data_IF_889491649994
#
_entry.id   IF_889491649994
#
_cell.length_a   1.000
_cell.length_b   1.000
_cell.length_c   1.000
_cell.angle_alpha   90.00
_cell.angle_beta   90.00
_cell.angle_gamma   90.00
#
_symmetry.space_group_name_H-M   'P 1'
#
loop_
_entity.id
_entity.type
_entity.pdbx_description
1 polymer ?
#
# COMPACT_ATOMS: atom_id res chain seq x y z
N UNK A 1 -24.65 -1.88 -8.28
CA UNK A 1 -23.66 -2.20 -9.43
C UNK A 1 -22.84 -1.24 -9.80
N UNK A 2 -21.14 -1.71 -9.84
CA UNK A 2 -20.51 -0.62 -10.08
C UNK A 2 -19.95 -1.37 -11.44
N UNK A 3 -19.38 -0.24 -12.96
CA UNK A 3 -19.15 -1.17 -14.00
C UNK A 3 -18.35 -0.02 -14.62
N UNK A 4 -17.59 -0.58 -15.80
CA UNK A 4 -17.17 0.17 -16.53
C UNK A 4 -16.99 -0.44 -17.65
N UNK A 5 -17.99 0.42 -18.44
CA UNK A 5 -18.17 0.62 -19.88
C UNK A 5 -17.04 0.34 -20.80
N UNK A 6 -16.33 0.78 -20.43
CA UNK A 6 -14.94 0.79 -21.42
C UNK A 6 -14.30 -0.18 -21.43
N UNK A 7 -14.06 -1.39 -20.44
CA UNK A 7 -13.67 -2.38 -20.50
C UNK A 7 -14.47 -4.12 -20.58
N UNK A 8 -15.68 -3.42 -20.62
CA UNK A 8 -16.94 -4.42 -21.12
C UNK A 8 -17.34 -3.75 -22.22
N UNK A 9 -17.48 -4.24 -23.77
CA UNK A 9 -18.03 -3.80 -24.57
C UNK A 9 -19.92 -3.89 -24.64
N UNK A 10 -20.15 -4.18 -23.36
CA UNK A 10 -22.06 -3.80 -22.86
C UNK A 10 -22.39 -3.02 -21.81
N UNK A 11 -23.48 -2.22 -22.09
CA UNK A 11 -23.98 -1.48 -21.36
C UNK A 11 -24.60 -2.72 -20.38
N UNK A 12 -24.28 -2.32 -19.03
CA UNK A 12 -24.89 -3.14 -17.76
C UNK A 12 -25.70 -2.35 -17.07
N UNK A 13 -26.73 -1.80 -17.24
CA UNK A 13 -27.76 -0.81 -16.35
C UNK A 13 -29.03 -1.47 -15.20
N UNK A 14 -29.04 -2.82 -15.65
CA UNK A 14 -29.66 -3.45 -14.69
C UNK A 14 -29.35 -4.77 -13.76
N UNK A 15 -30.14 -4.64 -12.95
CA UNK A 15 -29.47 -6.22 -12.21
C UNK A 15 -29.74 -7.35 -13.06
N UNK A 16 -30.62 -7.84 -13.99
CA UNK A 16 -30.80 -8.70 -15.21
C UNK A 16 -29.81 -8.95 -15.71
N UNK A 17 -29.34 -7.64 -16.21
CA UNK A 17 -28.65 -7.34 -17.20
C UNK A 17 -27.03 -7.68 -16.71
N UNK A 18 -26.91 -7.48 -15.51
CA UNK A 18 -25.55 -8.00 -14.66
C UNK A 18 -25.57 -9.20 -13.85
N UNK A 19 -27.03 -9.59 -13.95
CA UNK A 19 -26.93 -11.51 -13.54
C UNK A 19 -26.41 -12.32 -14.66
N UNK A 20 -27.16 -12.07 -15.78
CA UNK A 20 -26.97 -12.41 -17.02
C UNK A 20 -25.20 -12.80 -17.59
N UNK A 21 -24.61 -11.58 -17.53
CA UNK A 21 -23.45 -11.64 -17.76
C UNK A 21 -22.18 -11.99 -16.63
N UNK A 22 -22.57 -12.06 -15.37
CA UNK A 22 -22.16 -12.79 -14.19
C UNK A 22 -22.28 -14.21 -14.42
N UNK A 23 -23.35 -14.54 -14.57
CA UNK A 23 -23.75 -16.25 -14.52
C UNK A 23 -23.08 -16.76 -16.21
N UNK A 24 -22.49 -16.44 -16.68
CA UNK A 24 -22.02 -16.77 -18.08
C UNK A 24 -20.99 -16.77 -17.46
N UNK A 25 -19.76 -16.34 -17.05
CA UNK A 25 -18.81 -16.20 -16.37
C UNK A 25 -18.43 -16.89 -14.88
N UNK A 26 -19.34 -16.75 -13.97
CA UNK A 26 -19.31 -17.17 -12.66
C UNK A 26 -20.62 -17.64 -12.30
N UNK A 27 -20.66 -18.59 -12.26
CA UNK A 27 -22.28 -19.46 -11.92
C UNK A 27 -22.41 -19.30 -10.08
N UNK A 28 -21.29 -19.61 -9.97
CA UNK A 28 -21.17 -19.62 -8.09
C UNK A 28 -21.62 -17.80 -7.56
N UNK A 29 -21.38 -16.96 -8.08
CA UNK A 29 -21.79 -15.70 -7.82
C UNK A 29 -23.28 -15.23 -8.15
N UNK A 30 -23.50 -16.01 -8.81
CA UNK A 30 -25.36 -15.77 -9.33
C UNK A 30 -26.15 -16.73 -8.24
N UNK A 31 -25.64 -17.66 -8.12
CA UNK A 31 -26.42 -18.22 -7.00
C UNK A 31 -26.19 -17.73 -5.68
N UNK A 32 -25.13 -17.16 -5.31
CA UNK A 32 -24.92 -15.99 -3.57
C UNK A 32 -26.07 -14.92 -3.96
N UNK A 33 -25.95 -14.41 -5.27
CA UNK A 33 -26.99 -13.03 -5.56
C UNK A 33 -28.72 -13.35 -5.56
N UNK A 34 -28.76 -14.83 -5.99
CA UNK A 34 -29.89 -15.24 -6.36
C UNK A 34 -30.67 -16.08 -4.60
N UNK A 35 -29.62 -15.64 -3.27
CA UNK A 35 -29.90 -16.70 -2.42
C UNK A 35 -30.46 -15.36 -1.44
N UNK A 36 -30.32 -13.89 -1.85
CA UNK A 36 -30.57 -12.98 -0.88
C UNK A 36 -31.66 -12.18 -1.38
N UNK A 37 -32.31 -11.13 -0.52
CA UNK A 37 -33.29 -10.11 -1.04
C UNK A 37 -32.75 -9.38 -1.55
N UNK A 38 -33.48 -8.14 -2.77
CA UNK A 38 -33.21 -7.20 -3.14
C UNK A 38 -33.51 -6.25 -2.41
N UNK A 39 -33.32 -4.95 -1.95
CA UNK A 39 -33.85 -4.12 -0.89
C UNK A 39 -34.04 -2.54 -1.50
N UNK A 40 -32.99 -2.25 -2.09
CA UNK A 40 -32.47 -1.57 -3.65
C UNK A 40 -31.48 -1.43 -4.58
N UNK A 41 -31.26 -0.93 -5.26
CA UNK A 41 -30.47 -0.84 -6.33
C UNK A 41 -29.72 -0.11 -6.85
N UNK A 42 -28.62 0.58 -7.02
CA UNK A 42 -28.16 1.80 -7.54
C UNK A 42 -26.68 1.65 -8.72
N UNK A 43 -27.00 2.22 -9.77
CA UNK A 43 -26.12 1.83 -10.62
C UNK A 43 -24.77 3.36 -11.05
N UNK A 44 -23.25 2.76 -10.86
CA UNK A 44 -22.36 4.18 -10.85
C UNK A 44 -21.45 3.19 -12.22
N UNK A 45 -21.33 3.66 -13.24
CA UNK A 45 -20.78 3.93 -14.20
C UNK A 45 -19.73 4.94 -14.16
N UNK A 46 -18.30 4.40 -14.83
CA UNK A 46 -17.02 4.87 -14.92
C UNK A 46 -16.72 5.81 -13.36
N UNK A 47 -16.90 5.20 -12.16
CA UNK A 47 -17.29 6.22 -11.26
C UNK A 47 -15.52 6.30 -10.67
N UNK A 48 -14.58 5.99 -11.55
CA UNK A 48 -13.25 5.96 -10.80
C UNK A 48 -12.82 7.60 -11.55
N UNK A 49 -12.19 8.50 -10.96
CA UNK A 49 -11.24 9.56 -11.25
C UNK A 49 -9.92 9.96 -10.68
N UNK A 50 -9.71 10.68 -10.90
CA UNK A 50 -8.19 11.73 -10.36
C UNK A 50 -8.20 12.91 -10.45
N UNK A 51 -8.38 13.97 -9.40
CA UNK A 51 -7.61 15.03 -9.76
C UNK A 51 -6.40 15.38 -10.34
N UNK A 52 -6.00 16.37 -11.23
CA UNK A 52 -4.51 16.94 -11.62
C UNK A 52 -3.52 16.83 -10.38
N UNK A 53 -4.24 17.87 -9.28
CA UNK A 53 -3.55 18.45 -7.81
C UNK A 53 -5.02 18.29 -6.63
N UNK A 54 -4.38 18.06 -5.88
CA UNK A 54 -5.08 18.10 -4.76
C UNK A 54 -4.73 19.14 -3.63
N UNK A 55 -3.71 19.55 -3.08
CA UNK A 55 -3.73 20.30 -2.54
C UNK A 55 -2.93 21.74 -3.30
N UNK A 56 -3.38 23.14 -3.25
CA UNK A 56 -2.71 24.14 -3.57
C UNK A 56 -1.94 25.19 -2.53
N UNK A 57 -1.19 25.77 -2.87
CA UNK A 57 -0.32 26.86 -2.78
C UNK A 57 -1.45 28.04 -2.55
N UNK A 58 -2.49 28.22 -3.35
CA UNK A 58 -3.30 29.07 -3.50
C UNK A 58 -4.52 28.77 -1.88
N UNK A 59 -4.41 28.25 -1.41
CA UNK A 59 -5.39 27.96 -0.23
C UNK A 59 -6.30 27.15 -0.55
N UNK A 60 -6.47 26.57 -1.31
CA UNK A 60 -7.82 25.18 -1.54
C UNK A 60 -6.97 24.24 -1.38
N UNK A 61 -8.17 22.78 -0.99
CA UNK A 61 -7.92 21.60 -0.84
C UNK A 61 -8.86 20.75 -1.14
N UNK A 62 -8.33 19.19 -1.89
CA UNK A 62 -9.22 18.46 -2.10
C UNK A 62 -9.20 17.16 -0.89
N UNK A 63 -10.32 16.87 -0.58
CA UNK A 63 -10.45 16.05 0.42
C UNK A 63 -11.15 14.84 -0.18
N UNK A 64 -10.49 13.45 0.23
CA UNK A 64 -11.76 12.15 -0.19
C UNK A 64 -11.71 12.02 -1.30
N UNK A 65 -13.12 11.75 -1.67
CA UNK A 65 -13.91 11.59 -2.97
C UNK A 65 -13.90 12.84 -4.07
N UNK A 66 -13.76 14.11 -3.40
CA UNK A 66 -13.42 15.35 -4.08
C UNK A 66 -12.41 15.35 -5.02
N UNK A 67 -11.36 14.55 -4.32
CA UNK A 67 -10.09 14.21 -5.07
C UNK A 67 -9.71 13.39 -6.18
N UNK A 68 -10.39 12.34 -5.53
CA UNK A 68 -10.67 10.99 -6.30
C UNK A 68 -11.24 9.89 -5.68
N UNK A 69 -11.65 9.29 -6.87
CA UNK A 69 -12.22 7.42 -6.66
C UNK A 69 -11.68 6.61 -6.82
N UNK A 70 -11.19 5.53 -6.37
CA UNK A 70 -10.73 4.55 -7.18
C UNK A 70 -11.23 3.29 -7.07
N UNK A 71 -10.71 2.03 -7.16
CA UNK A 71 -11.40 0.82 -6.93
C UNK A 71 -11.41 0.11 -5.53
N UNK A 72 -12.59 -0.10 -5.08
CA UNK A 72 -13.05 -0.46 -3.86
C UNK A 72 -12.31 -1.19 -3.02
N UNK A 73 -11.44 -2.41 -3.67
CA UNK A 73 -10.73 -3.34 -3.31
C UNK A 73 -9.89 -2.65 -2.30
N UNK A 74 -9.48 -3.06 -1.30
CA UNK A 74 -8.76 -3.19 0.51
C UNK A 74 -9.07 -2.13 0.89
N UNK A 75 -10.47 -1.39 0.85
CA UNK A 75 -11.15 -0.17 1.74
C UNK A 75 -10.06 1.13 1.81
N UNK A 76 -9.40 1.49 0.64
CA UNK A 76 -8.49 2.28 0.41
C UNK A 76 -8.62 3.70 0.73
N UNK A 77 -9.89 3.98 0.37
CA UNK A 77 -10.71 5.36 0.03
C UNK A 77 -10.16 5.94 1.68
N UNK A 78 -11.02 5.30 2.86
CA UNK A 78 -11.25 5.81 4.41
C UNK A 78 -9.84 5.94 4.82
N UNK A 79 -8.94 5.29 4.56
CA UNK A 79 -7.39 5.15 4.43
C UNK A 79 -6.77 6.23 4.33
N UNK A 80 -6.96 6.97 3.32
CA UNK A 80 -6.31 7.87 2.67
C UNK A 80 -7.22 9.29 2.86
N UNK A 81 -8.38 8.92 2.97
CA UNK A 81 -9.39 10.35 4.10
C UNK A 81 -8.50 10.85 5.36
N UNK A 82 -8.08 9.27 6.03
CA UNK A 82 -7.62 9.28 7.57
C UNK A 82 -6.29 10.25 7.42
N UNK A 83 -5.18 10.29 6.03
CA UNK A 83 -4.14 10.96 6.42
C UNK A 83 -4.43 12.35 5.96
N UNK A 84 -5.06 12.48 5.01
CA UNK A 84 -5.97 13.82 4.26
C UNK A 84 -6.28 15.02 5.27
N UNK A 85 -7.25 14.47 6.11
CA UNK A 85 -7.52 15.30 6.97
C UNK A 85 -6.64 16.22 8.15
N UNK A 86 -6.03 15.37 8.74
CA UNK A 86 -4.46 16.03 9.43
C UNK A 86 -3.58 16.80 8.70
N UNK A 87 -3.41 15.95 7.40
CA UNK A 87 -2.96 17.06 6.29
C UNK A 87 -2.82 18.58 6.28
N UNK A 88 -4.19 18.32 5.71
CA UNK A 88 -5.60 19.97 5.69
C UNK A 88 -5.39 20.26 6.83
N UNK A 89 -5.11 19.79 8.21
CA UNK A 89 -5.74 20.51 9.36
C UNK A 89 -3.96 20.77 9.60
N UNK A 90 -3.15 20.58 9.49
CA UNK A 90 -1.87 20.88 9.37
C UNK A 90 -1.60 22.32 8.62
N UNK A 91 -1.92 22.53 6.81
CA UNK A 91 -1.76 23.43 6.26
C UNK A 91 -2.73 24.10 6.64
N UNK A 92 -3.85 24.11 7.12
CA UNK A 92 -4.69 25.11 7.78
C UNK A 92 -3.94 25.92 8.67
N UNK A 93 -3.47 25.33 9.63
CA UNK A 93 -2.54 25.31 11.17
C UNK A 93 -1.56 26.65 10.61
N UNK A 94 -0.75 26.23 10.10
CA UNK A 94 0.44 27.04 9.41
C UNK A 94 -0.36 28.10 8.87
N UNK A 95 -1.54 27.99 7.93
CA UNK A 95 -1.34 29.41 7.25
C UNK A 95 -1.93 30.24 8.05
N UNK A 96 -2.54 30.15 8.73
CA UNK A 96 -3.43 30.92 10.11
C UNK A 96 -2.26 31.48 11.02
N UNK A 97 -0.87 30.73 10.98
CA UNK A 97 0.28 31.61 12.06
C UNK A 97 1.15 31.77 10.76
N UNK A 98 0.79 32.71 9.62
CA UNK A 98 1.90 33.00 8.34
C UNK A 98 3.07 32.16 8.20
N UNK A 99 2.88 30.86 8.37
CA UNK A 99 4.27 29.93 8.16
C UNK A 99 3.69 28.86 7.26
N UNK A 100 2.88 28.71 6.42
CA UNK A 100 2.53 27.37 5.61
C UNK A 100 3.70 28.44 4.11
N UNK A 101 3.98 27.12 3.76
CA UNK A 101 4.92 27.29 2.44
C UNK A 101 4.82 26.38 1.44
N UNK A 102 5.21 27.03 0.22
CA UNK A 102 5.15 26.05 -1.32
C UNK A 102 5.76 24.68 -0.75
N UNK A 103 6.75 24.81 -0.54
CA UNK A 103 7.29 23.26 -0.11
C UNK A 103 6.73 23.02 0.95
N UNK A 104 6.09 22.99 1.91
CA UNK A 104 5.37 22.31 2.80
C UNK A 104 3.79 21.72 2.12
N UNK A 105 3.41 22.59 1.06
CA UNK A 105 2.21 22.01 0.61
C UNK A 105 2.85 20.66 -0.50
N UNK A 106 3.78 21.34 -1.15
CA UNK A 106 4.25 20.02 -2.27
C UNK A 106 4.71 18.94 -1.51
N UNK A 107 5.43 19.43 -0.31
CA UNK A 107 5.67 17.44 0.38
C UNK A 107 4.59 16.30 0.62
N UNK A 108 3.74 17.60 0.92
CA UNK A 108 2.40 16.54 1.47
C UNK A 108 1.59 16.11 0.56
N UNK A 109 1.39 16.90 -0.67
CA UNK A 109 1.14 16.90 -1.92
C UNK A 109 1.86 15.30 -2.67
N UNK A 110 3.04 15.53 -2.69
CA UNK A 110 3.96 14.27 -2.86
C UNK A 110 3.78 13.05 -2.32
N UNK A 111 3.34 13.23 -0.46
CA UNK A 111 2.89 11.94 0.07
C UNK A 111 1.81 11.25 -0.40
N UNK A 112 0.68 12.01 -0.83
CA UNK A 112 -0.65 11.74 -1.05
C UNK A 112 -0.32 10.84 -2.38
N UNK A 113 0.72 11.49 -3.47
CA UNK A 113 0.73 10.39 -4.46
C UNK A 113 1.93 9.40 -4.08
N UNK A 114 2.43 9.17 -3.44
CA UNK A 114 3.31 7.45 -3.19
C UNK A 114 1.85 7.18 -2.58
N UNK A 115 0.93 7.34 -1.77
CA UNK A 115 0.01 6.78 -1.16
C UNK A 115 -1.42 5.89 -2.43
N UNK A 116 -1.58 6.99 -3.03
CA UNK A 116 -1.95 6.50 -4.52
C UNK A 116 -1.40 5.22 -5.51
N UNK A 117 0.07 5.63 -5.56
CA UNK A 117 0.98 4.26 -5.94
C UNK A 117 0.48 3.35 -5.66
N UNK A 118 0.08 3.15 -4.51
CA UNK A 118 0.08 1.47 -3.78
C UNK A 118 -1.49 1.19 -4.46
N UNK A 119 -2.33 2.19 -4.23
CA UNK A 119 -3.13 1.42 -5.24
C UNK A 119 -3.47 1.15 -6.86
N UNK A 120 -2.47 1.93 -7.28
CA UNK A 120 -1.95 1.74 -8.76
C UNK A 120 -1.66 0.01 -8.52
N UNK A 121 -0.83 -0.15 -7.81
CA UNK A 121 -0.21 -1.86 -7.12
C UNK A 121 -1.08 -2.56 -7.11
N UNK A 122 -2.05 -2.39 -6.29
CA UNK A 122 -3.68 -3.23 -6.04
C UNK A 122 -4.14 -3.22 -7.03
N UNK A 123 -4.37 -1.93 -7.77
CA UNK A 123 -5.03 -2.79 -9.33
C UNK A 123 -4.92 -4.02 -10.15
N UNK A 124 -3.81 -3.77 -9.45
CA UNK A 124 -2.78 -5.42 -10.30
C UNK A 124 -3.37 -6.60 -9.83
N UNK A 125 -3.94 -6.72 -8.96
CA UNK A 125 -3.94 -7.68 -8.04
C UNK A 125 -5.16 -8.90 -8.40
N UNK A 126 -5.91 -8.27 -8.98
CA UNK A 126 -7.13 -9.13 -10.17
C UNK A 126 -6.27 -9.58 -11.28
N UNK A 127 -4.90 -9.55 -11.54
CA UNK A 127 -3.77 -10.34 -12.28
C UNK A 127 -4.13 -11.69 -12.19
N UNK A 128 -3.83 -11.90 -10.35
CA UNK A 128 -3.44 -13.17 -10.08
C UNK A 128 -4.39 -13.46 -8.31
N UNK A 129 -5.68 -12.79 -8.33
CA UNK A 129 -6.65 -12.89 -7.95
C UNK A 129 -6.87 -14.12 -7.46
N UNK A 130 -7.13 -14.75 -8.45
CA UNK A 130 -7.42 -16.15 -9.13
C UNK A 130 -6.82 -17.92 -8.76
N UNK A 131 -5.26 -16.96 -8.63
CA UNK A 131 -4.36 -18.08 -7.67
C UNK A 131 -4.28 -18.02 -6.05
N UNK A 132 -4.79 -19.03 -5.49
CA UNK A 132 -4.80 -18.49 -3.57
C UNK A 132 -3.01 -18.36 -3.21
N UNK A 133 -2.79 -19.19 -4.14
CA UNK A 133 -1.14 -19.06 -3.65
C UNK A 133 -0.40 -17.75 -3.85
N UNK A 134 -0.47 -17.21 -5.22
CA UNK A 134 0.00 -16.48 -5.38
C UNK A 134 -0.55 -14.94 -4.60
N UNK A 135 -1.55 -14.95 -4.38
CA UNK A 135 -2.35 -13.70 -3.57
C UNK A 135 -2.25 -14.33 -1.95
N UNK A 136 -2.58 -14.91 -1.43
CA UNK A 136 -1.68 -15.12 0.05
C UNK A 136 -0.59 -14.80 0.25
N UNK A 137 0.48 -14.76 -0.49
CA UNK A 137 1.81 -14.24 -0.67
C UNK A 137 1.76 -12.82 -0.75
N UNK A 138 1.08 -12.39 -1.97
CA UNK A 138 1.01 -10.94 -2.30
C UNK A 138 0.47 -10.58 -0.55
N UNK A 139 -0.93 -10.63 -0.05
CA UNK A 139 -1.67 -10.32 0.98
C UNK A 139 -0.76 -10.07 2.34
N UNK A 140 0.26 -11.37 2.49
CA UNK A 140 1.26 -11.06 3.38
C UNK A 140 2.58 -10.31 3.47
N UNK A 141 2.81 -9.94 2.12
CA UNK A 141 4.04 -9.06 1.88
C UNK A 141 3.31 -7.67 2.34
N UNK A 142 2.24 -7.08 1.47
CA UNK A 142 1.68 -5.91 1.92
C UNK A 142 0.97 -5.79 3.12
N UNK A 143 0.46 -6.69 3.76
CA UNK A 143 0.49 -6.50 5.49
C UNK A 143 1.83 -6.18 6.17
N UNK A 144 2.64 -7.19 5.72
CA UNK A 144 3.88 -6.97 6.43
C UNK A 144 4.42 -5.44 6.40
N UNK A 145 4.54 -4.85 4.99
CA UNK A 145 4.73 -3.60 4.53
C UNK A 145 3.56 -2.68 5.25
N UNK A 146 2.61 -2.54 5.29
CA UNK A 146 1.64 -1.87 6.12
C UNK A 146 2.32 -1.58 7.18
N UNK A 147 2.22 -3.22 8.42
CA UNK A 147 2.55 -3.16 9.97
C UNK A 147 3.64 -2.44 9.75
N UNK A 148 4.64 -2.14 9.35
CA UNK A 148 5.92 -2.17 9.68
C UNK A 148 6.60 -0.86 9.18
N UNK A 149 5.94 -0.22 8.26
CA UNK A 149 6.81 1.06 7.57
C UNK A 149 5.02 1.80 7.38
N UNK A 150 4.06 2.02 7.02
CA UNK A 150 2.61 3.05 6.76
C UNK A 150 2.20 2.67 8.21
N UNK A 151 2.03 2.01 9.11
CA UNK A 151 0.96 2.65 10.37
C UNK A 151 2.10 2.74 11.17
N UNK A 152 3.11 2.78 11.63
CA UNK A 152 4.51 3.71 12.62
C UNK A 152 4.71 4.86 12.07
N UNK A 153 4.15 5.20 10.71
CA UNK A 153 4.37 6.45 10.03
C UNK A 153 3.53 7.41 10.91
N UNK A 154 2.03 6.71 10.37
CA UNK A 154 0.69 7.46 10.38
C UNK A 154 0.93 7.57 11.95
N UNK A 155 1.04 6.39 12.99
CA UNK A 155 0.76 6.62 14.37
C UNK A 155 1.97 7.53 15.16
N UNK A 156 2.96 7.92 14.29
CA UNK A 156 3.96 8.84 14.90
C UNK A 156 3.66 10.45 14.60
N UNK A 157 2.65 10.34 13.30
CA UNK A 157 2.18 11.84 12.83
C UNK A 157 3.32 11.99 11.72
N UNK A 158 4.47 11.18 11.46
CA UNK A 158 5.84 11.84 10.49
C UNK A 158 4.91 11.82 9.15
N UNK A 159 3.90 11.58 8.76
CA UNK A 159 3.57 11.51 7.35
C UNK A 159 3.30 13.45 7.23
N UNK A 160 3.20 13.95 7.81
CA UNK A 160 2.89 15.57 8.30
C UNK A 160 3.96 16.39 8.48
N UNK A 161 5.23 15.73 8.43
CA UNK A 161 6.64 16.71 8.65
C UNK A 161 7.21 16.45 7.11
N UNK A 162 7.39 17.28 6.39
CA UNK A 162 7.89 17.69 5.13
C UNK A 162 8.95 17.09 4.31
N UNK A 163 9.85 16.62 5.30
CA UNK A 163 10.72 15.74 4.98
C UNK A 163 10.55 14.47 5.13
N UNK A 164 10.13 13.88 6.22
CA UNK A 164 9.41 12.43 6.24
C UNK A 164 8.46 12.11 5.87
N UNK A 165 7.53 12.94 4.82
CA UNK A 165 6.80 12.57 3.67
C UNK A 165 7.15 13.05 2.58
N UNK A 166 8.46 13.65 2.32
CA UNK A 166 9.14 13.34 0.87
C UNK A 166 10.02 12.08 0.65
N UNK A 167 10.50 11.42 2.15
CA UNK A 167 11.14 10.30 2.07
C UNK A 167 10.51 9.42 1.56
N UNK A 168 8.76 9.45 1.88
CA UNK A 168 7.78 8.30 2.09
C UNK A 168 7.53 8.42 0.29
N UNK A 169 7.43 9.33 -0.28
CA UNK A 169 7.12 9.67 -1.91
C UNK A 169 8.52 8.95 -2.64
N UNK A 170 9.84 9.23 -2.26
CA UNK A 170 10.94 8.66 -2.75
C UNK A 170 11.06 7.27 -3.48
N UNK A 171 10.07 6.80 -1.63
CA UNK A 171 10.11 5.01 -1.79
C UNK A 171 9.11 4.83 -2.74
N UNK A 172 7.76 5.33 -2.80
CA UNK A 172 7.13 4.53 -3.82
C UNK A 172 6.65 5.42 -4.86
N UNK A 173 7.24 6.11 -5.89
CA UNK A 173 7.37 6.17 -7.18
C UNK A 173 5.84 6.10 -7.59
N UNK A 174 5.32 7.01 -8.26
CA UNK A 174 4.23 6.54 -9.11
C UNK A 174 4.50 6.13 -10.55
N UNK A 175 4.31 4.90 -11.22
CA UNK A 175 4.68 4.73 -12.13
C UNK A 175 3.39 5.18 -13.12
N UNK A 176 3.34 5.47 -14.77
CA UNK A 176 2.40 4.84 -16.40
C UNK A 176 2.19 4.05 -15.83
N UNK A 177 0.58 3.37 -16.19
CA UNK A 177 0.33 1.96 -16.51
C UNK A 177 1.57 0.99 -16.88
N UNK A 178 1.70 0.99 -17.64
CA UNK A 178 3.02 0.53 -18.50
C UNK A 178 4.23 0.20 -18.11
N UNK A 179 4.53 1.34 -17.13
CA UNK A 179 5.66 0.72 -16.30
C UNK A 179 5.49 0.23 -14.89
N UNK A 180 3.69 0.18 -14.78
CA UNK A 180 4.08 0.01 -13.23
C UNK A 180 4.55 -1.45 -12.90
N UNK A 181 4.87 -1.72 -12.08
CA UNK A 181 6.14 -3.30 -11.72
C UNK A 181 4.68 -3.96 -11.38
N UNK A 182 5.21 -5.69 -11.43
CA UNK A 182 4.40 -6.70 -10.72
C UNK A 182 3.93 -6.42 -9.06
N UNK A 183 2.77 -6.67 -9.09
CA UNK A 183 1.79 -6.75 -7.83
C UNK A 183 2.76 -8.10 -6.75
N UNK A 184 3.90 -8.99 -7.66
CA UNK A 184 3.76 -10.09 -6.82
C UNK A 184 5.20 -9.71 -5.76
N UNK A 185 5.31 -9.78 -4.44
CA UNK A 185 6.37 -9.60 -4.29
C UNK A 185 7.26 -11.08 -4.46
N UNK A 186 8.62 -10.63 -4.99
CA UNK A 186 9.37 -11.45 -5.30
C UNK A 186 9.02 -12.10 -6.60
N UNK A 187 8.77 -11.58 -7.93
CA UNK A 187 7.34 -12.65 -8.73
C UNK A 187 8.18 -13.20 -9.38
N UNK A 188 9.36 -13.34 -9.72
CA UNK A 188 9.88 -14.44 -10.78
C UNK A 188 10.22 -15.50 -9.57
N UNK A 189 10.68 -15.74 -8.79
CA UNK A 189 10.53 -17.06 -7.52
C UNK A 189 9.21 -17.10 -7.60
N UNK A 190 7.83 -16.55 -7.24
CA UNK A 190 6.56 -16.96 -6.70
C UNK A 190 6.66 -17.70 -8.05
N UNK A 191 6.55 -17.04 -9.51
CA UNK A 191 6.49 -17.72 -10.89
C UNK A 191 7.06 -19.05 -11.08
N UNK A 192 8.28 -19.45 -10.82
CA UNK A 192 8.91 -20.54 -10.85
C UNK A 192 8.36 -21.50 -9.96
N UNK A 193 8.12 -21.07 -8.29
CA UNK A 193 7.34 -22.09 -7.69
C UNK A 193 6.26 -22.98 -8.38
N UNK A 194 5.46 -22.06 -8.49
CA UNK A 194 3.97 -22.18 -9.28
C UNK A 194 4.46 -23.58 -11.17
N UNK A 195 5.57 -22.74 -11.49
CA UNK A 195 5.74 -23.52 -12.28
C UNK A 195 6.33 -24.62 -12.11
N UNK A 196 6.84 -25.08 -11.71
CA UNK A 196 7.77 -25.96 -10.97
C UNK A 196 7.00 -27.11 -10.10
N UNK A 197 6.07 -26.63 -9.55
CA UNK A 197 4.72 -27.43 -8.53
C UNK A 197 3.17 -26.58 -8.79
N UNK A 198 3.03 -27.23 -10.06
CA UNK A 198 1.80 -26.99 -10.68
C UNK A 198 0.60 -27.35 -9.12
N UNK A 199 0.34 -28.29 -8.10
CA UNK A 199 0.13 -28.68 -7.51
C UNK A 199 -0.57 -28.12 -6.01
N UNK A 200 0.61 -27.13 -5.85
CA UNK A 200 0.49 -26.41 -4.58
C UNK A 200 -1.03 -25.44 -4.22
N UNK A 201 -1.61 -26.74 -3.47
CA UNK A 201 -2.54 -26.07 -2.46
C UNK A 201 -2.47 -24.80 -1.86
N UNK A 202 -3.86 -24.00 -1.41
CA UNK A 202 -3.17 -22.92 -0.85
C UNK A 202 -3.59 -23.75 1.04
N UNK A 203 -4.14 -24.82 1.19
CA UNK A 203 -3.53 -25.57 2.81
C UNK A 203 -2.05 -25.88 2.56
N UNK A 204 -1.31 -25.86 1.77
CA UNK A 204 0.06 -25.89 1.45
C UNK A 204 0.60 -24.72 1.80
N UNK A 205 0.20 -23.94 1.88
CA UNK A 205 0.88 -22.30 2.74
C UNK A 205 0.90 -22.44 4.23
N UNK A 206 1.95 -22.31 4.51
CA UNK A 206 2.40 -21.67 5.89
C UNK A 206 1.11 -20.86 6.17
N UNK A 207 0.91 -20.75 7.49
CA UNK A 207 0.55 -19.89 8.22
C UNK A 207 1.46 -19.10 8.75
N UNK A 208 2.23 -18.07 8.01
CA UNK A 208 3.03 -17.23 8.47
C UNK A 208 2.70 -15.90 9.13
N UNK A 209 1.61 -15.44 8.77
CA UNK A 209 0.77 -13.92 8.93
C UNK A 209 0.81 -13.66 10.67
N UNK A 210 0.96 -14.74 11.76
CA UNK A 210 0.76 -14.12 12.80
C UNK A 210 2.44 -14.25 13.10
N UNK A 211 3.41 -14.32 12.39
CA UNK A 211 4.45 -14.15 12.99
C UNK A 211 5.64 -13.20 11.69
N UNK A 212 4.81 -12.80 11.07
CA UNK A 212 5.08 -11.55 10.02
C UNK A 212 4.56 -10.32 10.03
N UNK A 213 3.42 -10.37 10.44
CA UNK A 213 2.65 -9.28 11.34
C UNK A 213 3.39 -8.68 12.82
N UNK A 214 3.40 -7.40 13.11
CA UNK A 214 3.51 -6.96 14.43
C UNK A 214 2.31 -6.56 15.10
N UNK A 215 1.32 -7.03 15.76
CA UNK A 215 -0.29 -6.91 16.41
C UNK A 215 0.42 -5.78 17.98
N UNK A 216 1.87 -5.77 18.21
CA UNK A 216 1.66 -4.87 18.83
C UNK A 216 0.87 -3.32 18.62
N UNK A 217 0.08 -3.06 19.81
CA UNK A 217 -0.63 -1.71 19.36
C UNK A 217 0.74 -0.39 19.57
N UNK A 218 0.69 -0.21 18.12
CA UNK A 218 2.14 0.93 17.75
C UNK A 218 1.97 2.33 19.05
N UNK A 219 2.70 2.87 19.89
CA UNK A 219 3.26 3.78 20.44
C UNK A 219 3.52 4.66 19.13
N UNK A 220 3.15 6.09 19.17
CA UNK A 220 3.43 7.11 18.94
C UNK A 220 5.13 7.60 18.76
N UNK A 221 6.15 6.21 18.96
CA UNK A 221 7.62 6.70 19.15
C UNK A 221 8.59 6.74 18.20
N UNK A 222 9.37 8.02 17.52
CA UNK A 222 10.04 7.99 16.02
C UNK A 222 10.82 7.16 16.35
N UNK A 223 11.65 6.91 18.03
CA UNK A 223 13.11 6.12 18.02
C UNK A 223 12.95 4.79 17.57
N UNK A 224 11.36 4.39 17.53
CA UNK A 224 10.99 3.08 17.55
C UNK A 224 11.20 2.76 15.92
N UNK A 225 10.76 3.23 14.69
CA UNK A 225 10.15 3.22 13.56
C UNK A 225 11.53 2.59 12.88
N UNK A 226 13.24 2.83 13.20
CA UNK A 226 14.28 2.16 12.54
C UNK A 226 14.31 0.78 12.89
N UNK A 227 13.36 0.27 13.83
CA UNK A 227 13.58 -1.03 14.53
C UNK A 227 12.16 -1.86 13.79
N UNK A 228 11.28 -1.14 13.47
CA UNK A 228 9.88 -1.99 12.52
C UNK A 228 10.35 -1.60 11.31
N UNK A 229 11.40 -0.73 10.41
CA UNK A 229 12.08 -0.99 9.27
C UNK A 229 12.80 -1.83 9.00
N UNK A 230 13.86 -2.02 10.41
CA UNK A 230 14.80 -3.01 10.27
C UNK A 230 14.11 -4.57 10.14
N UNK A 231 13.15 -4.79 10.75
CA UNK A 231 11.98 -5.60 11.36
C UNK A 231 11.98 -6.64 9.78
N UNK A 232 11.58 -5.19 8.71
CA UNK A 232 10.25 -5.44 7.39
C UNK A 232 11.91 -6.24 7.04
N UNK A 233 13.14 -5.47 6.84
CA UNK A 233 13.75 -6.10 5.64
C UNK A 233 14.11 -7.58 6.43
N UNK A 234 14.37 -7.86 7.54
CA UNK A 234 15.00 -9.21 8.15
C UNK A 234 13.51 -10.20 8.38
N UNK A 235 12.39 -10.04 7.92
CA UNK A 235 11.00 -10.58 7.76
C UNK A 235 11.36 -10.54 6.11
N UNK A 236 11.43 -9.94 5.24
CA UNK A 236 11.72 -9.72 3.91
C UNK A 236 12.65 -11.19 3.42
N UNK A 237 13.87 -11.14 4.05
CA UNK A 237 14.91 -12.07 3.91
C UNK A 237 14.65 -13.49 4.12
N UNK A 238 14.02 -13.47 5.28
CA UNK A 238 13.45 -14.50 5.90
C UNK A 238 12.26 -15.79 4.93
N UNK A 239 11.24 -14.80 4.47
CA UNK A 239 9.98 -14.94 3.29
C UNK A 239 10.88 -15.66 2.21
N UNK A 240 11.81 -14.41 1.49
CA UNK A 240 12.61 -14.92 0.66
C UNK A 240 13.14 -16.11 0.51
N UNK A 241 14.14 -16.72 1.39
CA UNK A 241 14.76 -18.09 1.64
C UNK A 241 13.50 -18.96 1.95
N UNK A 242 12.44 -18.76 2.43
CA UNK A 242 11.60 -19.67 2.19
C UNK A 242 10.76 -19.68 0.84
N UNK A 243 10.46 -19.41 0.17
CA UNK A 243 10.33 -19.26 -0.79
C UNK A 243 11.08 -20.09 -2.05
N UNK A 244 12.28 -19.65 -1.59
CA UNK A 244 13.58 -20.49 -2.16
C UNK A 244 13.64 -22.04 -2.20
N UNK A 245 13.13 -22.34 -0.56
CA UNK A 245 13.29 -23.92 -0.28
C UNK A 245 11.93 -24.56 -0.95
N UNK A 246 10.73 -23.77 -1.36
CA UNK A 246 10.01 -24.32 -2.23
C UNK A 246 10.08 -23.90 -3.54
N UNK A 247 11.24 -23.93 -3.85
CA UNK A 247 11.38 -23.94 -5.51
C UNK A 247 12.25 -25.66 -5.61
N UNK A 248 11.61 -26.06 -7.40
CA UNK A 248 11.99 -27.88 -7.44
C UNK A 248 12.83 -27.13 -7.98
N UNK A 249 14.52 -27.29 -7.42
CA UNK A 249 15.70 -26.74 -7.75
C UNK A 249 16.25 -28.06 -9.31
N UNK A 250 16.72 -27.32 -10.16
CA UNK A 250 17.23 -27.68 -11.60
C UNK A 250 19.15 -27.38 -11.84
N UNK A 251 19.81 -28.22 -12.55
CA UNK A 251 20.84 -27.89 -12.70
C UNK A 251 21.10 -27.09 -14.16
N UNK A 252 20.25 -26.19 -14.12
CA UNK A 252 19.93 -25.02 -15.34
C UNK A 252 20.09 -23.68 -14.83
N UNK A 253 20.64 -22.94 -15.97
CA UNK A 253 21.34 -21.57 -16.06
C UNK A 253 20.12 -20.28 -15.52
N UNK A 254 18.54 -21.31 -16.18
CA UNK A 254 18.18 -20.60 -14.91
C UNK A 254 17.44 -20.41 -13.67
N UNK A 255 17.59 -21.45 -13.39
CA UNK A 255 18.01 -21.40 -11.56
C UNK A 255 18.84 -21.27 -10.92
N UNK A 256 20.78 -21.29 -11.48
CA UNK A 256 21.56 -20.26 -11.15
C UNK A 256 21.44 -19.17 -11.05
N UNK A 257 20.75 -18.61 -12.68
CA UNK A 257 20.43 -16.50 -12.09
C UNK A 257 19.47 -16.68 -11.13
N UNK A 258 18.34 -17.40 -10.87
CA UNK A 258 17.29 -17.20 -9.86
C UNK A 258 17.73 -16.87 -8.58
N UNK A 259 18.59 -18.52 -8.00
CA UNK A 259 19.46 -18.59 -6.85
C UNK A 259 20.18 -17.48 -6.67
N UNK A 260 20.99 -16.82 -7.30
CA UNK A 260 22.04 -15.80 -7.39
C UNK A 260 21.48 -14.17 -7.32
N UNK A 261 20.24 -14.27 -7.94
CA UNK A 261 19.31 -13.00 -7.48
C UNK A 261 18.56 -13.11 -6.15
N UNK A 262 18.22 -14.05 -6.15
CA UNK A 262 17.16 -13.87 -4.66
C UNK A 262 18.01 -14.32 -3.49
N UNK A 263 19.67 -15.08 -3.54
CA UNK A 263 19.96 -14.89 -2.83
C UNK A 263 20.96 -13.99 -2.06
N UNK A 264 21.52 -13.15 -3.52
CA UNK A 264 22.07 -11.63 -3.10
C UNK A 264 21.18 -10.69 -2.29
N UNK A 265 19.84 -10.35 -3.05
CA UNK A 265 19.10 -9.73 -2.19
C UNK A 265 18.22 -10.33 -0.69
N UNK A 266 18.53 -11.26 -0.35
CA UNK A 266 18.14 -11.64 1.04
C UNK A 266 19.42 -11.37 1.79
N UNK A 267 20.87 -11.31 1.17
CA UNK A 267 21.93 -10.61 2.00
C UNK A 267 21.36 -9.15 1.80
N UNK A 268 21.22 -8.77 1.28
CA UNK A 268 21.19 -6.78 0.44
C UNK A 268 19.86 -6.73 1.89
N UNK A 269 18.68 -7.81 2.02
CA UNK A 269 17.70 -7.43 3.33
C UNK A 269 18.10 -7.28 4.33
N UNK A 270 19.28 -8.35 4.93
CA UNK A 270 19.92 -8.91 6.27
C UNK A 270 20.88 -7.49 6.36
N UNK A 271 21.72 -6.99 5.54
CA UNK A 271 22.60 -6.15 5.61
C UNK A 271 21.71 -4.41 6.03
N UNK A 272 20.39 -4.36 5.51
CA UNK A 272 19.93 -3.35 5.89
C UNK A 272 19.07 -3.39 7.13
N UNK A 273 19.04 -4.74 7.43
CA UNK A 273 18.41 -4.91 8.72
C UNK A 273 19.63 -4.73 9.85
N UNK A 274 20.86 -5.12 9.47
CA UNK A 274 21.63 -4.99 10.81
C UNK A 274 22.37 -3.28 10.49
N UNK A 275 22.40 -2.66 9.67
CA UNK A 275 22.77 -1.37 9.33
C UNK A 275 21.77 -0.56 10.01
N UNK A 276 20.32 -0.97 10.20
CA UNK A 276 19.19 0.27 10.81
C UNK A 276 19.17 -0.39 12.71
N UNK A 277 19.67 -1.44 12.70
CA UNK A 277 19.93 -1.48 14.10
C UNK A 277 20.61 -1.11 14.63
N UNK A 278 22.79 -1.00 14.19
CA UNK A 278 23.39 -0.32 14.68
C UNK A 278 23.35 1.44 14.17
N UNK A 279 22.83 1.68 13.02
CA UNK A 279 22.92 2.95 12.88
C UNK A 279 21.54 3.42 12.42
N UNK A 280 20.27 3.69 13.51
CA UNK A 280 18.91 3.63 13.17
C UNK A 280 18.51 5.67 12.45
N UNK A 281 19.46 6.57 12.60
CA UNK A 281 19.74 7.31 12.08
C UNK A 281 19.81 7.57 10.57
N UNK A 282 20.15 6.37 9.83
CA UNK A 282 19.99 5.97 8.42
C UNK A 282 18.78 5.76 8.40
N UNK A 283 17.87 5.86 8.93
CA UNK A 283 16.09 5.10 8.71
C UNK A 283 16.24 6.90 8.00
N UNK A 284 16.07 7.98 8.41
CA UNK A 284 16.07 9.69 8.11
C UNK A 284 16.72 9.70 7.04
N UNK A 285 16.69 9.70 6.19
CA UNK A 285 17.46 10.30 4.42
C UNK A 285 17.66 11.63 4.81
N UNK A 286 16.50 12.80 5.00
CA UNK A 286 16.82 13.88 4.83
C UNK A 286 17.07 14.64 6.08
N UNK A 287 17.09 13.88 7.47
CA UNK A 287 17.60 14.41 8.85
C UNK A 287 16.28 15.17 9.20
N UNK A 288 16.36 15.97 10.11
CA UNK A 288 15.46 16.54 10.88
C UNK A 288 14.95 17.49 10.08
N UNK A 289 13.44 17.68 9.73
CA UNK A 289 13.05 18.63 8.90
C UNK A 289 13.46 20.45 9.30
N UNK A 290 13.50 21.37 8.81
CA UNK A 290 13.44 22.97 8.74
C UNK A 290 12.19 23.61 9.75
N UNK A 291 12.39 23.88 10.83
CA UNK A 291 10.98 24.61 11.24
C UNK A 291 9.87 25.09 9.93
N UNK A 292 9.89 25.69 8.93
CA UNK A 292 8.84 25.77 7.89
C UNK A 292 7.93 24.53 7.34
N UNK A 293 9.38 23.12 7.55
CA UNK A 293 8.96 21.86 7.13
C UNK A 293 8.23 20.98 8.30
N UNK A 294 8.17 21.19 9.31
CA UNK A 294 7.75 20.47 10.46
C UNK A 294 6.30 20.76 10.50
N UNK A 295 5.67 19.43 11.12
CA UNK A 295 4.25 19.56 11.44
C UNK A 295 4.05 20.26 12.40
N UNK A 296 2.89 20.99 12.77
CA UNK A 296 2.36 21.94 13.62
C UNK A 296 1.94 21.17 14.60
N UNK A 297 1.67 19.96 14.51
CA UNK A 297 1.11 18.83 15.82
C UNK A 297 2.07 18.44 16.66
N UNK A 298 3.59 18.67 16.53
CA UNK A 298 4.82 18.44 16.95
C UNK A 298 5.22 16.70 16.72
N UNK A 299 5.60 16.01 17.60
CA UNK A 299 6.30 14.92 16.97
C UNK A 299 5.46 14.27 18.00
N UNK A 300 5.68 12.44 17.77
CA UNK A 300 5.34 11.72 18.75
C UNK A 300 3.44 11.28 18.42
N UNK A 301 2.84 11.10 17.58
CA UNK A 301 2.00 11.14 17.36
C UNK A 301 0.49 12.33 17.91
N UNK A 302 1.02 13.49 18.31
CA UNK A 302 1.18 14.66 18.90
C UNK A 302 -0.39 15.53 18.05
N UNK A 303 -0.62 15.00 17.11
CA UNK A 303 -2.07 15.27 16.34
C UNK A 303 -3.09 14.18 16.27
N UNK A 304 -2.95 13.11 17.19
CA UNK A 304 -4.22 12.60 17.86
C UNK A 304 -4.08 12.91 19.48
N UNK A 305 -3.63 13.86 19.92
CA UNK A 305 -3.79 14.62 21.20
C UNK A 305 -5.00 15.41 20.83
N UNK A 306 -6.54 15.33 21.03
CA UNK A 306 -7.25 16.14 20.44
C UNK A 306 -7.85 16.85 21.74
N UNK A 307 -6.79 16.26 23.34
CA UNK A 307 -7.49 17.12 24.48
C UNK A 307 -6.58 18.20 24.90
N UNK A 308 -5.79 18.54 24.12
CA UNK A 308 -4.37 19.53 24.62
C UNK A 308 -4.59 21.03 24.06
N UNK A 309 -5.77 21.34 23.37
CA UNK A 309 -5.54 22.38 22.51
C UNK A 309 -6.88 23.36 23.59
N UNK A 310 -6.99 24.36 24.81
CA UNK A 310 -7.55 24.82 25.48
C UNK A 310 -7.03 25.39 26.26
#
# INVERSE_FOLDING_TARGET
ITYRPDMIEQKIGTLEAFKEKVMADHPVITELIESGQLVDTQAMHNYMYEARQYYSTEGWFLLGDAAFTFDPANSAGLAYVAQQIPQVAAMIEKDIHGSLTPAYVNCLESHIQAQLALQDTWSKWYEVMDDPFMMGWTLLFANMAYFHVVLPMYMTGDFLDGHQAQQFADLLPRYTREMQPSPLPFACLLQEIRRSNPGLSPEMMPNLYSRTINFDLYRAENRARPIYASNYYLRSALLRVRLMKMVKWSLSARHFKLLLRHGGGAVQDLARAAVLRLRPSLFYKYGESPELLKSPFGKEGGFLDLVRRG
#
